data_IF_356636266508
#
_entry.id   IF_356636266508
#
_cell.length_a   1.000
_cell.length_b   1.000
_cell.length_c   1.000
_cell.angle_alpha   90.00
_cell.angle_beta   90.00
_cell.angle_gamma   90.00
#
_symmetry.space_group_name_H-M   'P 1'
#
loop_
_entity.id
_entity.type
_entity.pdbx_description
1 polymer ?
#
# COMPACT_ATOMS: atom_id res chain seq x y z
N UNK A 1 -3.82 4.10 7.46
CA UNK A 1 -4.53 5.32 7.14
C UNK A 1 -4.20 6.11 5.24
N UNK A 2 -5.54 6.31 5.29
CA UNK A 2 -5.64 6.45 3.42
C UNK A 2 -5.02 7.93 3.49
N UNK A 3 -3.64 7.67 3.07
CA UNK A 3 -2.80 8.92 2.46
C UNK A 3 -3.85 10.40 1.75
N UNK A 4 -4.97 10.44 1.37
CA UNK A 4 -5.50 11.58 0.78
C UNK A 4 -6.55 11.72 1.62
N UNK A 5 -7.05 11.04 2.62
CA UNK A 5 -8.04 12.21 3.82
C UNK A 5 -6.53 13.11 4.57
N UNK A 6 -5.54 12.73 4.56
CA UNK A 6 -4.27 13.57 5.24
C UNK A 6 -3.73 14.22 4.52
N UNK A 7 -3.89 14.01 3.24
CA UNK A 7 -3.27 15.42 2.13
C UNK A 7 -4.93 16.53 1.84
N UNK A 8 -5.92 16.19 1.60
CA UNK A 8 -7.24 17.18 2.21
C UNK A 8 -6.90 17.84 3.00
N UNK A 9 -6.50 17.22 4.43
CA UNK A 9 -6.25 18.34 5.02
C UNK A 9 -5.42 19.29 5.12
N UNK A 10 -4.32 18.62 4.48
CA UNK A 10 -3.38 19.77 3.94
C UNK A 10 -3.50 20.27 2.39
N UNK A 11 -4.86 20.62 2.25
CA UNK A 11 -5.19 21.28 0.19
C UNK A 11 -4.59 20.54 -0.44
N UNK A 12 -3.90 19.54 -0.72
CA UNK A 12 -2.98 18.53 -1.45
C UNK A 12 -3.97 17.86 -2.38
N UNK A 13 -3.80 17.20 -3.52
CA UNK A 13 -4.50 16.69 -4.56
C UNK A 13 -3.69 15.42 -4.93
N UNK A 14 -4.21 14.60 -4.50
CA UNK A 14 -3.54 13.24 -4.39
C UNK A 14 -4.43 12.43 -5.76
N UNK A 15 -3.22 11.90 -6.39
CA UNK A 15 -3.85 10.97 -7.76
C UNK A 15 -3.77 9.52 -7.43
N UNK A 16 -4.69 8.79 -7.16
CA UNK A 16 -5.21 7.80 -7.01
C UNK A 16 -4.85 6.80 -7.33
N UNK A 17 -4.88 6.45 -8.51
CA UNK A 17 -4.27 5.92 -9.73
C UNK A 17 -2.45 6.00 -9.58
N UNK A 18 -2.23 6.73 -9.17
CA UNK A 18 -0.60 7.49 -8.20
C UNK A 18 -0.35 6.18 -7.50
N UNK A 19 -1.37 5.68 -6.59
CA UNK A 19 -1.06 5.65 -5.47
C UNK A 19 -1.29 3.49 -5.85
N UNK A 20 -1.33 3.06 -6.53
CA UNK A 20 -2.05 1.32 -6.75
C UNK A 20 -1.03 0.81 -7.86
N UNK A 21 0.31 1.78 -8.28
CA UNK A 21 0.76 1.29 -9.40
C UNK A 21 0.01 1.11 -10.73
N UNK A 22 -0.85 1.93 -10.85
CA UNK A 22 -1.44 2.20 -12.17
C UNK A 22 -0.79 3.34 -13.57
N UNK A 23 -1.06 3.53 -13.89
CA UNK A 23 0.20 3.59 -15.35
C UNK A 23 0.12 5.46 -15.07
N UNK A 24 0.75 5.75 -14.50
CA UNK A 24 0.94 7.16 -13.64
C UNK A 24 1.58 8.08 -14.49
N UNK A 25 1.62 9.48 -15.25
CA UNK A 25 2.13 10.08 -15.93
C UNK A 25 2.63 10.71 -14.82
N UNK A 26 3.73 10.59 -14.03
CA UNK A 26 4.20 11.13 -13.40
C UNK A 26 4.09 12.78 -13.30
N UNK A 27 3.21 13.65 -12.53
CA UNK A 27 3.64 15.20 -13.02
C UNK A 27 4.28 15.64 -12.17
N UNK A 28 5.56 16.18 -13.00
CA UNK A 28 6.82 17.24 -13.44
C UNK A 28 7.64 17.22 -11.96
N UNK A 29 7.66 16.21 -11.15
CA UNK A 29 8.96 15.77 -10.07
C UNK A 29 9.06 14.89 -10.26
N UNK A 30 10.59 14.72 -10.03
CA UNK A 30 10.82 13.04 -10.01
C UNK A 30 10.59 11.93 -8.97
N UNK A 31 10.18 11.23 -9.87
CA UNK A 31 9.07 10.40 -8.71
C UNK A 31 10.19 9.71 -7.98
N UNK A 32 9.48 8.58 -7.23
CA UNK A 32 10.09 7.33 -6.36
C UNK A 32 11.05 6.64 -7.32
N UNK A 33 12.46 6.89 -7.23
CA UNK A 33 13.46 5.78 -8.22
C UNK A 33 13.04 4.27 -7.96
N UNK A 34 12.96 3.87 -9.40
CA UNK A 34 13.06 2.43 -9.31
C UNK A 34 11.26 2.15 -8.31
N UNK A 35 10.71 3.09 -8.38
CA UNK A 35 9.29 2.66 -8.30
C UNK A 35 8.56 1.35 -8.74
N UNK A 36 8.72 1.42 -10.08
CA UNK A 36 7.66 -0.48 -10.65
C UNK A 36 8.47 -1.24 -9.88
N UNK A 37 9.65 -1.26 -10.14
CA UNK A 37 10.48 -2.54 -9.38
C UNK A 37 10.45 -2.82 -8.12
N UNK A 38 10.33 -1.54 -7.24
CA UNK A 38 9.96 -2.12 -5.53
C UNK A 38 8.59 -2.16 -5.24
N UNK A 39 7.36 -1.62 -5.92
CA UNK A 39 5.98 -2.06 -6.60
C UNK A 39 6.00 -3.80 -7.11
N UNK A 40 6.89 -4.39 -7.52
CA UNK A 40 7.04 -5.62 -8.49
C UNK A 40 7.42 -6.32 -7.71
N UNK A 41 7.94 -6.24 -6.46
CA UNK A 41 8.82 -6.82 -5.66
C UNK A 41 8.03 -6.77 -4.35
N UNK A 42 7.31 -6.25 -3.62
CA UNK A 42 6.22 -5.83 -3.43
C UNK A 42 4.81 -6.99 -3.35
N UNK A 43 4.24 -6.66 -4.25
CA UNK A 43 3.21 -7.94 -4.80
C UNK A 43 3.70 -8.93 -5.36
N UNK A 44 4.82 -9.39 -5.38
CA UNK A 44 5.76 -10.64 -5.39
C UNK A 44 6.13 -11.23 -4.45
N UNK A 45 6.14 -10.31 -3.48
CA UNK A 45 6.60 -10.66 -1.99
C UNK A 45 5.02 -11.05 -1.18
N UNK A 46 4.00 -10.49 -1.79
CA UNK A 46 2.74 -10.75 -1.02
C UNK A 46 2.27 -11.93 -1.81
N UNK A 47 2.08 -12.64 -2.74
CA UNK A 47 1.44 -13.75 -3.58
C UNK A 47 2.89 -14.67 -2.68
N UNK A 48 4.59 -14.71 -2.58
CA UNK A 48 4.94 -15.14 -1.77
C UNK A 48 6.50 -15.22 -1.50
N UNK A 49 7.24 -15.86 -0.61
CA UNK A 49 8.76 -15.32 -0.27
C UNK A 49 9.07 -15.93 -1.15
N UNK A 50 8.86 -16.61 -2.00
CA UNK A 50 9.79 -17.18 -3.38
C UNK A 50 9.39 -16.91 -4.60
N UNK A 51 8.32 -16.17 -4.82
CA UNK A 51 8.20 -14.90 -5.90
C UNK A 51 8.71 -13.74 -6.04
N UNK A 52 9.07 -13.17 -4.71
CA UNK A 52 9.71 -11.77 -4.28
C UNK A 52 11.54 -12.64 -4.86
N UNK A 53 11.94 -13.47 -4.49
CA UNK A 53 13.28 -13.79 -4.66
C UNK A 53 13.69 -14.04 -6.03
N UNK A 54 12.65 -13.95 -6.99
CA UNK A 54 13.87 -14.22 -8.26
C UNK A 54 13.59 -12.63 -8.79
N UNK A 55 13.08 -11.34 -7.79
CA UNK A 55 13.50 -10.53 -8.14
C UNK A 55 14.59 -9.75 -7.68
N UNK A 56 15.16 -10.90 -6.70
CA UNK A 56 16.50 -10.29 -5.64
C UNK A 56 17.67 -9.84 -6.31
N UNK A 57 18.02 -10.06 -7.58
CA UNK A 57 19.37 -9.94 -8.72
C UNK A 57 19.02 -8.41 -8.85
N UNK A 58 17.25 -8.15 -9.35
CA UNK A 58 17.11 -7.12 -10.11
C UNK A 58 17.08 -5.65 -8.79
N UNK A 59 16.84 -6.07 -7.39
CA UNK A 59 16.78 -5.46 -6.55
C UNK A 59 18.21 -4.99 -5.94
N UNK A 60 19.17 -6.00 -6.27
CA UNK A 60 20.60 -5.57 -5.53
C UNK A 60 21.41 -4.77 -6.50
N UNK A 61 21.08 -4.96 -7.82
CA UNK A 61 21.60 -4.01 -8.65
C UNK A 61 20.98 -2.55 -8.89
N UNK A 62 19.88 -2.74 -8.82
CA UNK A 62 18.96 -1.24 -8.69
C UNK A 62 19.43 -0.34 -7.01
N UNK A 63 19.02 -1.12 -6.18
CA UNK A 63 18.86 -0.37 -5.01
C UNK A 63 20.02 -0.85 -3.38
N UNK A 64 21.02 -1.67 -4.13
CA UNK A 64 22.20 -2.53 -3.51
C UNK A 64 21.36 -3.47 -2.48
N UNK A 65 22.38 -3.86 -1.47
CA UNK A 65 21.93 -4.46 -0.45
C UNK A 65 20.91 -4.11 0.57
N UNK A 66 21.42 -2.35 1.44
CA UNK A 66 20.40 -2.58 2.22
C UNK A 66 19.43 -1.98 2.14
N UNK A 67 19.17 -1.53 0.56
CA UNK A 67 17.84 -1.39 -0.06
C UNK A 67 17.01 -2.38 -0.61
N UNK A 68 17.58 -3.41 -0.71
CA UNK A 68 16.25 -4.83 -0.76
C UNK A 68 16.45 -5.32 0.72
N UNK A 69 17.22 -5.21 1.33
CA UNK A 69 16.76 -5.55 3.36
C UNK A 69 15.62 -4.35 3.64
N UNK A 70 15.54 -3.36 3.42
CA UNK A 70 14.94 -2.07 4.09
C UNK A 70 13.51 -2.79 2.86
N UNK A 71 13.12 -3.08 1.87
CA UNK A 71 12.19 -2.86 1.04
C UNK A 71 11.50 -4.13 1.41
N UNK A 72 12.66 -5.32 2.08
CA UNK A 72 12.42 -6.65 2.47
C UNK A 72 11.22 -6.69 3.45
N UNK A 73 12.23 -5.76 4.67
CA UNK A 73 11.96 -5.47 5.67
C UNK A 73 9.90 -4.67 5.35
N UNK A 74 10.29 -3.62 4.96
CA UNK A 74 8.76 -2.86 5.11
C UNK A 74 7.30 -3.69 4.36
N UNK A 75 7.95 -4.78 3.26
CA UNK A 75 6.75 -5.74 3.05
C UNK A 75 6.62 -6.56 4.26
N UNK A 76 7.58 -6.83 4.96
CA UNK A 76 6.71 -8.04 6.12
C UNK A 76 6.56 -7.30 7.02
N UNK A 77 6.36 -6.29 7.77
CA UNK A 77 6.03 -5.55 8.43
C UNK A 77 4.46 -4.81 8.01
N UNK A 78 4.12 -4.67 6.50
CA UNK A 78 3.04 -4.26 6.62
C UNK A 78 2.20 -5.40 6.31
N UNK A 79 2.61 -6.97 5.75
CA UNK A 79 1.95 -8.00 5.93
C UNK A 79 1.68 -8.51 7.45
N UNK A 80 2.21 -8.01 8.28
CA UNK A 80 2.36 -8.07 9.16
C UNK A 80 0.98 -8.00 10.26
N UNK A 81 1.19 -6.62 10.09
CA UNK A 81 0.25 -5.67 10.37
C UNK A 81 -1.10 -5.95 9.77
N UNK A 82 -1.07 -6.18 8.86
CA UNK A 82 -2.48 -6.66 8.04
C UNK A 82 -2.95 -7.73 8.22
N UNK A 83 -2.72 -8.47 9.07
CA UNK A 83 -2.75 -10.24 9.56
C UNK A 83 -3.32 -9.98 10.85
N UNK A 84 -2.37 -9.08 11.68
CA UNK A 84 -2.85 -8.62 12.67
C UNK A 84 -3.84 -7.81 13.55
N UNK A 85 -4.22 -7.09 12.30
CA UNK A 85 -5.57 -6.11 12.59
C UNK A 85 -6.66 -6.83 12.19
N UNK A 86 -6.86 -7.90 10.93
CA UNK A 86 -7.74 -8.73 10.48
C UNK A 86 -7.96 -9.70 11.49
N UNK A 87 -7.27 -10.50 12.40
CA UNK A 87 -7.13 -11.39 13.82
C UNK A 87 -7.65 -10.99 14.89
N UNK A 88 -7.56 -9.82 14.78
CA UNK A 88 -7.94 -8.90 16.18
C UNK A 88 -9.39 -8.56 15.91
N UNK A 89 -9.94 -8.08 14.94
CA UNK A 89 -11.16 -7.22 14.10
C UNK A 89 -11.05 -5.54 14.81
N UNK A 90 -9.68 -5.48 14.49
CA UNK A 90 -9.73 -4.10 14.61
C UNK A 90 -10.43 -3.05 13.65
N UNK A 91 -11.24 -2.49 13.82
CA UNK A 91 -12.15 -1.42 12.84
C UNK A 91 -11.08 0.31 12.35
N UNK A 92 -11.56 0.07 11.10
CA UNK A 92 -11.28 1.81 10.96
C UNK A 92 -12.19 2.56 12.14
N UNK A 93 -11.65 3.64 12.06
CA UNK A 93 -12.14 4.56 13.50
C UNK A 93 -13.00 5.49 12.48
N UNK A 94 -13.89 5.79 13.54
CA UNK A 94 -15.49 6.46 12.69
C UNK A 94 -15.14 7.43 12.08
N UNK A 95 -14.27 8.51 12.41
CA UNK A 95 -13.12 9.63 11.28
C UNK A 95 -13.28 9.62 9.95
N UNK A 96 -12.16 8.25 9.53
CA UNK A 96 -11.50 7.56 8.62
C UNK A 96 -12.62 6.90 7.76
N UNK A 97 -13.38 6.20 8.53
CA UNK A 97 -14.77 5.14 8.06
C UNK A 97 -15.95 5.91 7.61
N UNK A 98 -16.22 7.54 7.98
CA UNK A 98 -17.28 8.44 7.07
C UNK A 98 -16.32 9.27 5.87
N UNK A 99 -15.14 9.48 6.24
CA UNK A 99 -14.53 10.01 5.58
C UNK A 99 -13.90 9.35 3.85
N UNK A 100 -13.72 8.14 4.22
CA UNK A 100 -13.05 7.11 3.11
C UNK A 100 -14.14 6.33 1.97
N UNK A 101 -15.54 6.23 2.30
CA UNK A 101 -16.23 6.29 1.75
C UNK A 101 -16.07 5.72 -0.15
N UNK A 102 -15.64 6.76 -0.32
CA UNK A 102 -15.87 7.07 -2.15
C UNK A 102 -14.42 6.41 -2.37
N UNK A 103 -13.34 6.48 -1.81
CA UNK A 103 -11.54 6.02 -2.12
C UNK A 103 -11.82 4.52 -1.82
N UNK A 104 -12.55 4.01 -1.03
CA UNK A 104 -12.69 2.54 -0.58
C UNK A 104 -13.51 1.85 -1.78
N UNK A 105 -14.62 2.30 -2.12
CA UNK A 105 -15.08 2.29 -2.89
C UNK A 105 -14.18 1.96 -4.69
N UNK A 106 -13.74 3.11 -4.92
CA UNK A 106 -13.15 3.46 -6.15
C UNK A 106 -11.96 2.85 -6.34
N UNK A 107 -11.25 2.25 -4.99
CA UNK A 107 -10.40 1.67 -5.07
C UNK A 107 -10.38 -0.10 -4.82
N UNK A 108 -11.72 -0.48 -4.42
CA UNK A 108 -12.30 -1.82 -4.36
C UNK A 108 -11.74 -2.37 -3.15
N UNK A 109 -11.65 -1.45 -2.22
CA UNK A 109 -11.15 -2.21 -0.34
C UNK A 109 -11.89 -2.89 0.05
N UNK A 110 -13.05 -2.17 -0.05
CA UNK A 110 -14.53 -2.98 -0.01
C UNK A 110 -14.65 -4.88 -0.02
N UNK A 111 -14.08 -4.79 -1.14
CA UNK A 111 -14.05 -6.81 -1.50
C UNK A 111 -12.90 -7.24 -0.42
N UNK A 112 -12.27 -6.85 0.47
CA UNK A 112 -11.36 -7.51 0.94
C UNK A 112 -11.93 -8.08 2.56
N UNK A 113 -11.04 -9.46 3.04
CA UNK A 113 -12.36 -9.85 3.95
C UNK A 113 -11.86 -8.88 5.47
N UNK A 114 -10.76 -8.36 5.88
CA UNK A 114 -10.56 -7.13 6.78
C UNK A 114 -12.07 -5.99 7.07
N UNK A 115 -12.49 -5.71 5.54
CA UNK A 115 -12.84 -4.81 5.36
C UNK A 115 -14.61 -5.18 6.53
N UNK A 116 -14.84 -6.31 6.45
CA UNK A 116 -16.19 -6.79 7.66
C UNK A 116 -15.85 -6.46 9.33
N UNK A 117 -14.61 -5.81 9.53
CA UNK A 117 -14.26 -5.43 11.14
C UNK A 117 -14.50 -4.36 10.79
N UNK A 118 -15.12 -3.51 10.25
CA UNK A 118 -15.36 -1.81 9.59
C UNK A 118 -17.23 -1.79 9.25
N UNK A 119 -17.90 -1.59 10.25
CA UNK A 119 -18.98 -1.71 9.76
C UNK A 119 -19.82 -0.47 10.01
N UNK A 120 -20.60 0.02 9.18
CA UNK A 120 -21.22 1.68 9.81
C UNK A 120 -22.36 1.33 11.35
N UNK A 121 -21.45 2.23 12.58
CA UNK A 121 -22.71 1.86 13.36
C UNK A 121 -22.14 0.86 15.07
N UNK A 122 -20.91 0.13 14.56
CA UNK A 122 -20.44 0.03 16.07
C UNK A 122 -20.16 0.30 16.54
#
# INVERSE_FOLDING_TARGET
MLLRESSDALDQVVDLTGTIGGDVRHGAGPGVSHDGLLVAYAEAAHDSPEAARLLDGQMLEAVGPGGLVDAAATVAVFNGLVRSADATGIPLDEYVMVRTVDEREALGLNEFSGSANSVAGA
#
